data_IF_264420224296
#
_entry.id   IF_264420224296
#
_cell.length_a   1.000
_cell.length_b   1.000
_cell.length_c   1.000
_cell.angle_alpha   90.00
_cell.angle_beta   90.00
_cell.angle_gamma   90.00
#
_symmetry.space_group_name_H-M   'P 1'
#
loop_
_entity.id
_entity.type
_entity.pdbx_description
1 polymer ?
#
# COMPACT_ATOMS: atom_id res chain seq x y z
N UNK A 1 12.11 -3.96 -1.19
CA UNK A 1 12.45 -3.39 0.32
C UNK A 1 11.00 -3.45 1.12
N UNK A 2 10.25 -4.61 1.38
CA UNK A 2 9.19 -4.75 1.59
C UNK A 2 8.93 -4.06 3.07
N UNK A 3 7.42 -3.35 2.84
CA UNK A 3 7.02 -3.27 4.18
C UNK A 3 6.30 -3.86 5.37
N UNK A 4 7.52 -3.82 6.61
CA UNK A 4 6.46 -4.94 7.55
C UNK A 4 5.10 -4.18 8.09
N UNK A 5 3.82 -4.97 7.98
CA UNK A 5 2.74 -4.35 8.54
C UNK A 5 2.12 -4.31 9.96
N UNK A 6 3.02 -5.04 10.50
CA UNK A 6 3.02 -4.88 12.15
C UNK A 6 3.37 -3.62 12.41
N UNK A 7 4.46 -2.68 11.67
CA UNK A 7 5.01 -1.64 12.02
C UNK A 7 4.91 -0.55 10.92
N UNK A 8 3.77 -1.01 10.13
CA UNK A 8 3.56 0.28 9.05
C UNK A 8 3.08 1.68 9.03
N UNK A 9 3.18 2.30 10.34
CA UNK A 9 3.29 3.46 10.59
C UNK A 9 4.07 4.60 10.22
N UNK A 10 3.92 6.03 9.62
CA UNK A 10 4.30 6.97 9.24
C UNK A 10 5.47 7.47 10.01
N UNK A 11 6.43 7.36 11.80
CA UNK A 11 7.46 7.52 12.32
C UNK A 11 7.72 6.09 12.06
N UNK A 12 7.92 4.92 11.83
CA UNK A 12 8.70 3.82 11.24
C UNK A 12 9.32 3.71 10.10
N UNK A 13 8.61 4.37 9.02
CA UNK A 13 8.82 4.17 8.08
C UNK A 13 9.94 5.36 7.76
N UNK A 14 9.52 6.95 8.29
CA UNK A 14 10.52 8.16 8.74
C UNK A 14 11.47 7.53 8.83
N UNK A 15 12.04 6.38 9.77
CA UNK A 15 12.95 6.21 10.54
C UNK A 15 14.06 5.15 9.85
N UNK A 16 13.47 5.12 8.79
CA UNK A 16 14.18 3.93 7.60
C UNK A 16 15.01 5.06 6.11
N UNK A 17 14.79 6.56 6.60
CA UNK A 17 15.18 7.48 5.85
C UNK A 17 15.77 8.29 6.83
N UNK A 18 17.36 7.96 6.06
CA UNK A 18 18.37 9.18 7.11
C UNK A 18 17.96 10.63 6.68
N UNK A 19 16.74 10.52 6.19
CA UNK A 19 17.08 12.39 5.73
C UNK A 19 15.65 12.94 6.43
N UNK A 20 15.91 14.24 7.08
CA UNK A 20 15.00 14.68 8.41
C UNK A 20 14.20 15.15 7.28
N UNK A 21 13.62 15.60 6.10
CA UNK A 21 12.90 16.64 5.19
C UNK A 21 12.16 15.73 4.27
N UNK A 22 11.68 14.38 4.98
CA UNK A 22 11.09 13.53 4.67
C UNK A 22 8.98 13.71 4.59
N UNK A 23 8.05 13.82 4.33
CA UNK A 23 6.73 13.64 4.87
C UNK A 23 5.63 13.15 3.93
N UNK A 24 4.95 12.04 4.73
CA UNK A 24 3.66 11.35 3.86
C UNK A 24 2.87 12.10 3.92
N UNK A 25 2.22 12.13 2.79
CA UNK A 25 0.90 11.99 2.25
C UNK A 25 0.19 11.11 2.06
N UNK A 26 -1.72 11.43 2.23
CA UNK A 26 -2.11 10.60 2.01
C UNK A 26 -2.23 10.22 0.56
N UNK A 27 -2.96 9.06 0.14
CA UNK A 27 -3.60 9.16 -1.04
C UNK A 27 -4.50 10.63 -2.06
N UNK A 28 -5.48 11.39 -1.11
CA UNK A 28 -5.98 12.68 -1.28
C UNK A 28 -5.03 13.86 -1.28
N UNK A 29 -3.42 13.91 -0.82
CA UNK A 29 -2.58 14.63 -0.81
C UNK A 29 -2.43 15.53 0.13
N UNK A 30 -3.06 14.98 1.67
CA UNK A 30 -2.99 15.66 2.83
C UNK A 30 -2.30 14.73 3.85
N UNK A 31 -1.05 15.98 4.09
CA UNK A 31 -0.49 15.64 5.00
C UNK A 31 -0.83 14.38 6.71
N UNK A 32 -0.26 13.19 6.63
CA UNK A 32 -0.42 12.52 7.69
C UNK A 32 -0.07 13.07 8.80
N UNK A 33 -0.91 12.39 10.10
CA UNK A 33 -0.48 12.92 11.23
C UNK A 33 0.70 11.98 11.82
N UNK A 34 1.47 12.01 12.70
CA UNK A 34 2.46 10.92 13.27
C UNK A 34 1.98 9.76 13.62
N UNK A 35 2.22 8.87 13.96
CA UNK A 35 1.90 7.39 14.30
C UNK A 35 0.55 7.25 13.08
N UNK A 36 0.34 7.38 12.08
CA UNK A 36 -0.86 6.88 11.22
C UNK A 36 -0.18 5.82 10.43
N UNK A 37 -1.04 4.77 10.31
CA UNK A 37 -1.44 3.57 9.74
C UNK A 37 -0.80 4.38 7.68
N UNK A 38 -0.01 3.39 7.43
CA UNK A 38 0.05 4.18 6.04
C UNK A 38 -0.52 2.70 5.57
N UNK A 39 -1.08 3.14 4.41
CA UNK A 39 -2.13 2.33 3.24
C UNK A 39 -1.44 2.40 1.78
N UNK A 40 -1.92 1.61 0.95
CA UNK A 40 -1.71 1.67 -0.25
C UNK A 40 -2.21 2.65 -0.84
N UNK A 41 -1.16 3.76 -1.91
CA UNK A 41 -1.58 4.70 -2.59
C UNK A 41 -0.96 6.04 -1.66
N UNK A 42 -0.21 5.82 -0.78
CA UNK A 42 0.62 6.98 0.08
C UNK A 42 1.83 7.53 -0.61
N UNK A 43 1.82 8.78 -0.25
CA UNK A 43 3.03 8.98 -0.97
C UNK A 43 4.47 9.45 0.18
N UNK A 44 5.12 9.22 -0.35
CA UNK A 44 6.36 9.99 0.93
C UNK A 44 6.84 11.05 -0.41
N UNK A 45 7.31 11.96 0.34
CA UNK A 45 7.84 13.43 -0.57
C UNK A 45 9.21 14.10 0.40
N UNK A 46 10.20 13.82 -0.31
CA UNK A 46 11.28 14.42 0.06
C UNK A 46 11.20 15.98 -0.66
N UNK A 47 11.42 16.22 0.66
CA UNK A 47 11.83 18.28 0.63
C UNK A 47 13.33 18.69 0.21
N UNK A 48 13.59 19.81 -0.38
CA UNK A 48 14.79 20.28 -0.15
C UNK A 48 14.97 20.87 0.84
N UNK A 49 15.88 21.56 1.08
CA UNK A 49 16.27 22.69 2.20
C UNK A 49 15.28 23.72 1.53
N UNK A 50 14.84 24.03 0.27
CA UNK A 50 14.38 25.08 -0.45
C UNK A 50 12.52 24.60 0.27
N UNK A 51 12.43 24.08 0.23
CA UNK A 51 11.16 23.25 0.60
C UNK A 51 10.37 22.53 -0.52
N UNK A 52 11.02 22.23 -1.68
CA UNK A 52 10.20 22.20 -2.83
C UNK A 52 10.82 20.47 -3.01
N UNK A 53 9.56 19.91 -3.69
CA UNK A 53 9.79 17.81 -3.38
C UNK A 53 10.96 18.05 -4.59
N UNK A 54 11.87 17.29 -4.08
CA UNK A 54 13.13 16.52 -4.79
C UNK A 54 12.56 15.21 -5.14
N UNK A 55 12.03 14.51 -4.56
CA UNK A 55 11.89 13.17 -4.60
C UNK A 55 10.35 12.71 -3.95
N UNK A 56 9.61 11.72 -4.57
CA UNK A 56 8.48 10.90 -4.36
C UNK A 56 8.34 9.49 -4.78
N UNK A 57 7.86 8.86 -3.28
CA UNK A 57 8.49 7.26 -3.50
C UNK A 57 6.37 6.89 -3.50
N UNK A 58 6.42 6.21 -4.05
CA UNK A 58 4.24 5.90 -3.96
C UNK A 58 4.48 4.43 -2.85
N UNK A 59 4.00 4.71 -1.79
CA UNK A 59 3.38 2.94 -1.27
C UNK A 59 2.53 2.28 -1.67
N UNK A 60 2.91 1.21 -1.68
CA UNK A 60 2.13 -0.16 -2.31
C UNK A 60 1.94 -1.80 -1.09
N UNK A 61 1.19 -1.83 -0.63
CA UNK A 61 0.99 -2.52 0.09
C UNK A 61 0.40 -3.91 -0.43
N UNK A 62 0.81 -5.25 -0.54
CA UNK A 62 0.42 -5.96 -1.43
C UNK A 62 -0.36 -7.04 -0.17
N UNK A 63 -1.90 -6.80 -0.80
CA UNK A 63 -3.18 -7.07 -0.42
C UNK A 63 -4.30 -6.43 -0.20
N UNK A 64 -3.28 -4.66 0.28
CA UNK A 64 -4.33 -3.76 0.75
C UNK A 64 -4.40 -2.95 -0.66
N UNK A 65 -5.97 -3.19 -0.90
CA UNK A 65 -6.34 -2.75 -2.86
C UNK A 65 -7.33 -1.00 -2.29
N UNK A 66 -7.26 -1.01 -1.09
CA UNK A 66 -8.78 0.01 -0.34
C UNK A 66 -7.55 1.26 -0.17
N UNK A 67 -6.39 0.82 0.00
CA UNK A 67 -5.54 1.81 1.01
C UNK A 67 -5.44 2.76 2.05
N UNK A 68 -6.14 1.38 3.24
CA UNK A 68 -6.78 1.63 4.21
C UNK A 68 -5.48 1.79 4.97
N UNK A 69 -4.42 0.25 4.72
CA UNK A 69 -3.17 0.12 5.28
C UNK A 69 -3.43 -1.45 5.90
N UNK A 70 -4.62 -2.33 5.81
CA UNK A 70 -5.38 -3.41 6.13
C UNK A 70 -5.48 -4.38 5.02
N UNK A 71 -5.21 -5.76 5.03
CA UNK A 71 -5.79 -6.29 4.39
C UNK A 71 -6.61 -7.40 4.80
N UNK A 72 -8.30 -6.95 4.45
CA UNK A 72 -9.27 -7.05 5.01
C UNK A 72 -10.62 -7.77 3.86
N UNK A 73 -12.11 -8.29 3.79
CA UNK A 73 -12.58 -8.60 2.88
C UNK A 73 -13.28 -7.47 2.19
N UNK A 74 -12.55 -6.55 2.05
CA UNK A 74 -13.33 -5.15 1.63
C UNK A 74 -12.57 -5.27 0.14
N UNK A 75 -10.95 -5.58 0.50
CA UNK A 75 -10.11 -5.88 -0.28
C UNK A 75 -10.43 -6.77 -1.60
N UNK A 76 -11.00 -8.21 -1.02
CA UNK A 76 -11.32 -9.21 -1.94
C UNK A 76 -12.44 -9.19 -2.63
N UNK A 77 -14.11 -8.12 -2.18
CA UNK A 77 -14.48 -7.58 -2.50
C UNK A 77 -14.04 -6.07 -3.50
N UNK A 78 -13.25 -5.72 -3.63
CA UNK A 78 -12.44 -4.51 -5.00
C UNK A 78 -12.16 -5.33 -5.99
N UNK A 79 -10.78 -6.24 -5.83
CA UNK A 79 -10.59 -7.58 -6.73
C UNK A 79 -12.03 -7.95 -7.33
N UNK A 80 -12.78 -8.43 -6.67
CA UNK A 80 -14.09 -8.62 -7.35
C UNK A 80 -14.87 -8.03 -8.27
N UNK A 81 -14.96 -6.72 -8.16
CA UNK A 81 -15.66 -6.00 -8.82
C UNK A 81 -15.06 -5.43 -10.11
N UNK A 82 -13.34 -5.37 -9.84
CA UNK A 82 -12.84 -5.75 -10.96
C UNK A 82 -12.81 -5.97 -11.69
N UNK A 83 -12.57 -7.54 -11.62
CA UNK A 83 -13.03 -8.72 -12.17
C UNK A 83 -14.05 -8.49 -13.12
N UNK A 84 -15.19 -8.46 -12.44
CA UNK A 84 -16.55 -7.97 -12.69
C UNK A 84 -16.12 -6.37 -13.97
N UNK A 85 -15.56 -6.35 -13.97
CA UNK A 85 -15.80 -5.21 -15.33
C UNK A 85 -16.34 -3.46 -14.40
N UNK A 86 -16.84 -3.66 -13.44
CA UNK A 86 -17.61 -2.64 -12.61
C UNK A 86 -16.82 -1.96 -11.53
N UNK A 87 -15.13 -1.82 -11.68
CA UNK A 87 -14.34 -0.76 -11.42
C UNK A 87 -13.03 -0.82 -11.78
N UNK A 88 -12.04 0.11 -11.62
CA UNK A 88 -11.06 -0.06 -12.52
C UNK A 88 -10.45 0.55 -11.40
N UNK A 89 -9.39 -0.25 -11.28
CA UNK A 89 -7.98 0.25 -10.10
C UNK A 89 -7.21 0.86 -11.22
N UNK A 90 -6.47 1.66 -10.44
CA UNK A 90 -5.41 2.05 -10.91
C UNK A 90 -3.86 1.68 -10.50
N UNK A 91 -2.99 1.94 -11.07
CA UNK A 91 -1.39 0.99 -11.42
C UNK A 91 -1.13 0.59 -10.61
N UNK A 92 -1.32 1.53 -9.17
CA UNK A 92 -0.38 1.07 -7.79
C UNK A 92 -1.35 0.34 -7.13
N UNK A 93 -3.10 0.04 -7.42
CA UNK A 93 -3.70 -1.33 -7.29
C UNK A 93 -3.57 -2.10 -7.41
N UNK A 94 -3.54 -2.18 -8.62
CA UNK A 94 -3.16 -3.25 -9.68
C UNK A 94 -1.95 -4.17 -9.12
N UNK A 95 -1.38 -3.06 -9.00
CA UNK A 95 -0.09 -4.02 -7.85
C UNK A 95 -0.02 -4.76 -6.84
N UNK A 96 -1.02 -3.67 -6.03
CA UNK A 96 -1.84 -3.79 -4.55
C UNK A 96 -2.70 -5.50 -5.02
N UNK A 97 -2.65 -5.88 -5.71
CA UNK A 97 -3.90 -6.95 -6.13
C UNK A 97 -2.87 -8.22 -6.53
N UNK A 98 -1.78 -8.22 -6.74
CA UNK A 98 -0.90 -9.58 -7.36
C UNK A 98 -0.03 -9.60 -6.11
N UNK A 99 -0.73 -10.67 -5.33
CA UNK A 99 -0.05 -10.79 -4.16
C UNK A 99 0.64 -11.89 -4.46
N UNK A 100 0.23 -12.53 -5.59
CA UNK A 100 1.37 -13.94 -5.52
C UNK A 100 2.64 -13.37 -6.72
N UNK A 101 2.63 -12.25 -7.28
CA UNK A 101 3.59 -11.55 -8.03
C UNK A 101 3.98 -11.82 -8.63
N UNK A 102 2.98 -12.58 -9.86
CA UNK A 102 2.93 -13.68 -11.08
C UNK A 102 3.01 -12.78 -12.38
N UNK A 103 2.34 -11.06 -12.16
CA UNK A 103 1.85 -10.00 -12.99
C UNK A 103 0.34 -10.53 -13.64
N UNK A 104 -0.18 -11.56 -12.90
CA UNK A 104 -1.65 -12.08 -13.49
C UNK A 104 -2.62 -11.87 -12.46
N UNK A 105 -3.46 -10.66 -12.74
CA UNK A 105 -4.66 -10.88 -11.56
C UNK A 105 -5.66 -11.63 -11.61
N UNK A 106 -5.97 -12.65 -11.03
CA UNK A 106 -6.63 -13.96 -11.16
C UNK A 106 -7.33 -14.38 -9.73
N UNK A 107 -7.80 -15.59 -9.60
CA UNK A 107 -8.78 -16.29 -8.82
C UNK A 107 -7.69 -16.67 -7.40
N UNK A 108 -6.37 -16.99 -7.62
CA UNK A 108 -5.00 -17.37 -6.96
C UNK A 108 -4.94 -16.00 -5.97
N UNK A 109 -5.12 -14.58 -6.61
CA UNK A 109 -4.74 -13.85 -5.85
C UNK A 109 -5.91 -12.99 -5.24
N UNK A 110 -7.07 -13.23 -5.30
CA UNK A 110 -8.47 -13.55 -4.73
C UNK A 110 -8.39 -14.20 -3.30
N UNK A 111 -7.79 -15.18 -3.30
CA UNK A 111 -7.88 -16.87 -2.35
C UNK A 111 -6.73 -16.12 -1.24
N UNK A 112 -5.56 -15.84 -1.68
CA UNK A 112 -4.66 -15.38 -1.34
C UNK A 112 -4.99 -14.36 -0.15
N UNK A 113 -5.77 -13.11 -0.83
CA UNK A 113 -6.49 -12.02 -0.25
C UNK A 113 -7.73 -12.38 1.10
N UNK A 114 -8.25 -13.42 0.63
CA UNK A 114 -9.24 -13.93 1.57
C UNK A 114 -8.92 -14.95 2.37
N UNK A 115 -7.87 -15.32 2.19
CA UNK A 115 -7.03 -16.21 3.75
C UNK A 115 -6.01 -14.89 4.55
N UNK A 116 -5.71 -13.95 4.17
CA UNK A 116 -5.07 -13.57 4.62
C UNK A 116 -6.33 -12.52 5.28
N UNK A 117 -7.40 -12.30 5.22
CA UNK A 117 -8.05 -11.51 5.86
C UNK A 117 -8.95 -12.30 6.98
N UNK A 118 -8.60 -13.11 7.21
CA UNK A 118 -8.66 -14.53 8.64
C UNK A 118 -7.51 -14.80 9.02
N UNK A 119 -6.51 -13.92 8.51
CA UNK A 119 -5.04 -14.55 9.26
C UNK A 119 -4.75 -16.01 9.20
N UNK A 120 -5.39 -16.35 8.36
CA UNK A 120 -4.45 -18.06 7.77
C UNK A 120 -3.50 -17.45 6.58
N UNK A 121 -2.77 -16.80 6.23
CA UNK A 121 -2.07 -16.46 5.50
C UNK A 121 -0.98 -15.10 5.41
N UNK A 122 0.05 -14.96 5.72
CA UNK A 122 0.65 -13.73 5.36
C UNK A 122 1.07 -12.99 3.69
N UNK A 123 0.79 -12.68 3.84
CA UNK A 123 1.26 -12.14 2.43
C UNK A 123 3.23 -11.19 1.91
N UNK A 124 3.67 -12.31 1.31
CA UNK A 124 4.69 -11.54 1.13
C UNK A 124 4.73 -10.19 0.49
N UNK A 125 5.14 -9.24 1.57
CA UNK A 125 5.57 -7.48 0.72
C UNK A 125 6.81 -7.40 0.35
N UNK A 126 7.95 -8.40 -0.08
CA UNK A 126 8.80 -8.52 -0.53
C UNK A 126 8.83 -9.53 -1.69
N UNK A 127 9.30 -8.54 -2.80
CA UNK A 127 9.32 -9.05 -4.23
C UNK A 127 10.86 -9.69 -4.85
#
# INVERSE_FOLDING_TARGET
MGLDLDINNTNNILSQFNNANAKFYRSDGTLCANQEIVGTGYTIRLLNDRGEIYDTITIVIFGDINGDGHVDAQDSVLLSLFRNSKLTLNDYQKLACDVNHDNVLDLSDQWIIEDSAIYLYDIDQFI
#
